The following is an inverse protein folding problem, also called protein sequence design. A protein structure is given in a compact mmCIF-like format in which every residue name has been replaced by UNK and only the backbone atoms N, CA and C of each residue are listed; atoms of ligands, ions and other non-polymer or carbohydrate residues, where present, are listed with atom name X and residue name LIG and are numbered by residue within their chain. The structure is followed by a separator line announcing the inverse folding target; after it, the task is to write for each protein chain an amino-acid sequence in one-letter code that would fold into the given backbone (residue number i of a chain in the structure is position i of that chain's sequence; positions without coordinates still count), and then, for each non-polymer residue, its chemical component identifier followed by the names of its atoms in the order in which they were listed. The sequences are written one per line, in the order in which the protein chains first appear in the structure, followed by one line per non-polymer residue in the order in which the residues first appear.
data_IF_807798627188
#
_entry.id   IF_807798627188
#
_cell.length_a   1.000
_cell.length_b   1.000
_cell.length_c   1.000
_cell.angle_alpha   90.00
_cell.angle_beta   90.00
_cell.angle_gamma   90.00
#
_symmetry.space_group_name_H-M   'P 1'
#
loop_
_entity.id
_entity.type
_entity.pdbx_description
1 polymer ?
#
# COMPACT_ATOMS: atom_id res chain seq x y z
N UNK A 1 -9.46 16.64 -21.01
CA UNK A 1 -9.74 16.91 -19.32
C UNK A 1 -8.53 16.12 -18.45
N UNK A 2 -8.04 16.34 -17.48
CA UNK A 2 -7.09 15.01 -16.83
C UNK A 2 -8.37 14.99 -15.36
N UNK A 3 -9.09 14.35 -15.40
CA UNK A 3 -9.89 13.35 -14.52
C UNK A 3 -9.08 13.43 -12.75
N UNK A 4 -8.02 13.51 -13.12
CA UNK A 4 -7.51 12.80 -12.36
C UNK A 4 -7.61 13.53 -10.54
N UNK A 5 -7.77 13.29 -9.69
CA UNK A 5 -7.81 14.02 -7.98
C UNK A 5 -6.71 14.98 -7.46
N UNK A 6 -5.72 14.53 -8.44
CA UNK A 6 -4.59 15.64 -8.22
C UNK A 6 -3.63 14.78 -6.99
N UNK A 7 -3.48 13.34 -6.70
CA UNK A 7 -2.74 13.04 -5.85
C UNK A 7 -1.58 12.84 -6.27
N UNK A 8 -0.31 13.13 -5.24
CA UNK A 8 0.74 12.76 -5.99
C UNK A 8 1.06 11.22 -5.63
N UNK A 9 0.20 10.26 -4.63
CA UNK A 9 0.73 9.22 -4.53
C UNK A 9 -0.74 7.97 -3.95
N UNK A 10 -0.46 7.25 -4.33
CA UNK A 10 -1.51 6.04 -4.24
C UNK A 10 -0.53 5.40 -2.76
N UNK A 11 -2.02 4.83 -1.97
CA UNK A 11 -1.36 4.24 -0.55
C UNK A 11 -2.18 2.98 -0.47
N UNK A 12 -1.76 2.16 0.41
CA UNK A 12 -2.61 0.76 1.13
C UNK A 12 -1.92 0.07 1.97
N UNK A 13 -2.92 -0.72 2.84
CA UNK A 13 -2.37 -1.35 3.86
C UNK A 13 -2.86 -2.37 3.84
N UNK A 14 -1.98 -3.69 4.39
CA UNK A 14 -2.43 -4.99 5.18
C UNK A 14 -2.21 -5.11 6.17
N UNK A 15 -2.56 -7.05 6.75
CA UNK A 15 -1.80 -7.15 7.91
C UNK A 15 -0.85 -8.18 7.06
N UNK A 16 0.63 -8.07 8.12
CA UNK A 16 1.62 -8.42 7.57
C UNK A 16 1.39 -10.15 7.15
N UNK A 17 0.61 -10.56 7.38
CA UNK A 17 -0.17 -12.33 7.24
C UNK A 17 -0.72 -12.31 5.91
N UNK A 18 -1.14 -11.34 5.38
CA UNK A 18 -1.97 -11.21 3.94
C UNK A 18 -0.69 -11.40 2.69
N UNK A 19 -0.17 -12.64 2.46
CA UNK A 19 0.75 -12.83 1.42
C UNK A 19 -0.09 -12.67 -0.08
N UNK A 20 -1.41 -13.28 -0.09
CA UNK A 20 -1.74 -13.21 -1.16
C UNK A 20 -1.97 -11.60 -2.04
N UNK A 21 -2.44 -10.64 -0.60
CA UNK A 21 -2.71 -9.50 -1.38
C UNK A 21 -1.43 -8.58 -1.52
N UNK A 22 -0.30 -8.86 -0.55
CA UNK A 22 0.89 -8.97 -1.04
C UNK A 22 1.56 -8.67 -2.46
N UNK A 23 1.18 -10.21 -2.75
CA UNK A 23 1.65 -9.99 -4.33
C UNK A 23 0.68 -9.74 -5.37
N UNK A 24 -0.11 -8.90 -5.05
CA UNK A 24 -0.56 -8.42 -5.67
C UNK A 24 -0.25 -7.15 -5.84
N UNK A 25 -0.36 -6.73 -4.52
CA UNK A 25 0.24 -4.87 -4.87
C UNK A 25 1.70 -4.98 -5.53
N UNK A 26 2.65 -5.80 -5.23
CA UNK A 26 3.76 -5.90 -6.02
C UNK A 26 4.25 -6.53 -7.57
N UNK A 27 2.58 -7.27 -8.39
CA UNK A 27 2.35 -6.86 -9.12
C UNK A 27 1.75 -5.62 -10.14
N UNK A 28 1.13 -5.24 -9.61
CA UNK A 28 0.87 -3.59 -9.80
C UNK A 28 1.79 -2.41 -10.02
N UNK A 29 3.16 -2.89 -9.39
CA UNK A 29 4.09 -1.87 -9.27
C UNK A 29 4.37 -1.48 -7.80
N UNK A 30 3.66 -1.32 -7.15
CA UNK A 30 3.53 -0.62 -5.78
C UNK A 30 4.81 -1.56 -5.10
N UNK A 31 5.08 -0.25 -3.88
CA UNK A 31 6.31 -1.21 -3.08
C UNK A 31 6.15 -0.89 -1.64
N UNK A 32 6.23 -2.17 -0.74
CA UNK A 32 6.38 -2.25 1.02
C UNK A 32 7.23 -0.98 0.98
N UNK A 33 6.45 -0.08 2.06
CA UNK A 33 7.29 1.00 2.56
C UNK A 33 8.51 -0.33 4.30
N UNK A 34 9.10 0.17 4.02
CA UNK A 34 10.47 -0.11 5.08
C UNK A 34 10.05 -0.70 6.29
N UNK A 35 9.20 0.62 6.81
CA UNK A 35 8.51 0.71 8.57
C UNK A 35 7.39 0.02 8.32
N UNK A 36 7.25 -1.25 8.78
CA UNK A 36 5.76 -1.89 8.95
C UNK A 36 4.87 -0.70 10.18
N UNK A 37 3.77 -0.55 10.61
CA UNK A 37 3.01 -0.01 11.71
C UNK A 37 1.57 -0.83 12.20
N UNK A 38 1.52 -0.57 13.29
CA UNK A 38 0.48 -1.25 13.98
C UNK A 38 -0.77 -0.53 14.27
N UNK A 39 -1.71 -1.54 13.28
CA UNK A 39 -3.19 -0.13 13.56
C UNK A 39 -3.66 0.15 14.55
N UNK A 40 -4.03 1.41 14.59
CA UNK A 40 -4.84 2.30 15.63
C UNK A 40 -5.90 1.84 16.40
N UNK A 41 -6.64 1.34 15.46
CA UNK A 41 -8.03 0.75 15.98
C UNK A 41 -7.89 -0.78 16.24
N UNK A 42 -6.80 -1.71 16.41
CA UNK A 42 -6.67 -3.06 17.06
C UNK A 42 -5.79 -2.70 18.18
N UNK A 43 -6.37 -3.14 19.43
CA UNK A 43 -5.92 -3.76 20.74
C UNK A 43 -4.93 -3.69 20.84
N UNK A 44 -3.59 -3.27 22.19
CA UNK A 44 -2.21 -3.88 21.82
C UNK A 44 -2.65 -5.70 22.29
N UNK A 45 -1.70 -6.05 21.61
CA UNK A 45 -1.49 -8.45 21.39
C UNK A 45 -2.01 -8.20 20.73
N UNK A 46 -3.43 -7.86 19.52
CA UNK A 46 -3.94 -8.28 18.57
C UNK A 46 -2.92 -8.63 17.69
N UNK A 47 -3.44 -9.86 16.98
CA UNK A 47 -2.80 -11.06 15.75
C UNK A 47 -2.25 -10.37 14.51
N UNK A 48 -3.78 -9.48 14.59
CA UNK A 48 -4.01 -8.72 12.98
C UNK A 48 -3.17 -6.74 13.20
N UNK A 49 -2.73 -7.06 14.50
CA UNK A 49 -2.07 -5.38 14.92
C UNK A 49 -1.41 -5.11 13.77
N UNK A 50 -0.68 -6.32 13.63
CA UNK A 50 0.66 -5.50 12.45
C UNK A 50 0.40 -5.79 11.22
N UNK A 51 0.57 -4.29 10.61
CA UNK A 51 0.36 -3.91 9.13
C UNK A 51 2.12 -3.24 8.43
N UNK A 52 2.06 -3.64 7.26
CA UNK A 52 2.75 -2.82 6.13
C UNK A 52 1.87 -1.82 5.39
N UNK A 53 2.41 -0.87 4.69
CA UNK A 53 1.94 -0.11 3.82
C UNK A 53 2.68 -0.35 2.46
N UNK A 54 2.04 -0.21 1.79
CA UNK A 54 2.82 0.05 -0.08
C UNK A 54 2.18 1.35 -0.34
N UNK A 55 3.12 1.71 -1.39
CA UNK A 55 2.98 3.27 -1.76
C UNK A 55 3.35 2.29 -3.60
N UNK A 56 2.90 3.63 -4.27
CA UNK A 56 2.67 3.79 -5.74
C UNK A 56 3.07 5.71 -5.98
N UNK A 57 3.80 5.89 -6.53
CA UNK A 57 3.92 7.73 -6.71
C UNK A 57 3.26 8.06 -8.20
N UNK A 58 3.15 8.98 -8.21
CA UNK A 58 2.41 9.38 -9.25
C UNK A 58 3.14 9.03 -10.64
N UNK A 59 4.65 9.24 -11.03
CA UNK A 59 4.81 8.67 -11.67
C UNK A 59 5.53 7.77 -12.26
N UNK A 60 5.18 6.90 -11.30
CA UNK A 60 4.99 5.21 -11.54
C UNK A 60 3.88 4.63 -12.36
N UNK A 61 2.63 4.84 -11.70
CA UNK A 61 1.87 4.51 -12.46
C UNK A 61 1.25 5.42 -14.09
N UNK A 62 1.64 6.41 -14.25
CA UNK A 62 1.78 7.19 -15.47
C UNK A 62 2.67 6.66 -16.01
N UNK A 63 3.97 6.19 -15.70
CA UNK A 63 4.84 5.43 -16.68
C UNK A 63 4.43 3.83 -17.39
N UNK A 64 3.27 3.60 -16.46
CA UNK A 64 2.60 2.31 -16.70
C UNK A 64 1.63 2.18 -17.47
N UNK A 65 0.73 3.44 -17.69
CA UNK A 65 -0.44 3.48 -18.88
C UNK A 65 0.25 3.90 -19.93
N UNK A 66 1.31 4.26 -20.00
CA UNK A 66 1.57 4.67 -21.86
C UNK A 66 2.14 3.29 -22.24
#
# INVERSE_FOLDING_TARGET
MDDGMGLDEMVSFTTLANARWRAVMERLGMREDAVGFAHPALPPGHPLRPHCLYRLPRKAWQAAGA
#
